data_IF_733002584457
#
_entry.id   IF_733002584457
#
_cell.length_a   1.000
_cell.length_b   1.000
_cell.length_c   1.000
_cell.angle_alpha   90.00
_cell.angle_beta   90.00
_cell.angle_gamma   90.00
#
_symmetry.space_group_name_H-M   'P 1'
#
loop_
_entity.id
_entity.type
_entity.pdbx_description
1 polymer ?
#
# COMPACT_ATOMS: atom_id res chain seq x y z
N UNK A 1 2.71 17.91 -19.72
CA UNK A 1 4.12 18.87 -20.44
C UNK A 1 4.54 19.34 -21.65
N UNK A 2 5.34 21.15 -21.36
CA UNK A 2 5.66 21.49 -22.46
C UNK A 2 6.73 21.51 -23.14
N UNK A 3 7.75 21.76 -23.98
CA UNK A 3 8.77 20.84 -24.33
C UNK A 3 9.84 21.71 -23.38
N UNK A 4 10.64 21.30 -23.09
CA UNK A 4 11.95 21.45 -22.36
C UNK A 4 10.98 21.39 -20.83
N UNK A 5 9.59 20.85 -20.58
CA UNK A 5 9.29 20.77 -18.99
C UNK A 5 10.01 19.06 -18.54
N UNK A 6 9.80 19.56 -17.43
CA UNK A 6 10.45 18.26 -16.30
C UNK A 6 9.16 17.97 -15.44
N UNK A 7 9.33 16.70 -15.23
CA UNK A 7 8.32 16.00 -14.27
C UNK A 7 9.14 14.91 -13.53
N UNK A 8 8.41 15.39 -12.16
CA UNK A 8 8.86 14.09 -10.70
C UNK A 8 7.72 13.53 -10.11
N UNK A 9 8.08 11.92 -10.67
CA UNK A 9 7.24 11.49 -10.11
C UNK A 9 7.41 10.46 -8.71
N UNK A 10 6.61 10.47 -7.65
CA UNK A 10 7.37 9.37 -6.18
C UNK A 10 6.26 8.66 -5.76
N UNK A 11 6.66 6.97 -6.25
CA UNK A 11 5.56 6.53 -5.57
C UNK A 11 6.54 5.42 -4.66
N UNK A 12 5.12 4.32 -3.32
CA UNK A 12 5.75 3.68 -2.88
C UNK A 12 5.93 2.58 -3.86
N UNK A 13 6.97 1.65 -3.66
CA UNK A 13 7.33 0.59 -4.41
C UNK A 13 8.55 -0.53 -3.36
N UNK A 14 8.57 -1.33 -4.01
CA UNK A 14 9.31 -2.41 -3.09
C UNK A 14 10.28 -2.97 -3.57
N UNK A 15 11.51 -2.93 -2.20
CA UNK A 15 13.26 -3.67 -2.97
C UNK A 15 13.29 -4.87 -3.34
N UNK A 16 12.29 -5.65 -3.12
CA UNK A 16 12.49 -7.14 -3.60
C UNK A 16 11.49 -7.17 -4.44
N UNK A 17 12.05 -8.49 -5.36
CA UNK A 17 11.65 -8.79 -7.05
C UNK A 17 10.30 -9.63 -6.50
N UNK A 18 10.07 -10.70 -5.30
CA UNK A 18 8.94 -10.80 -4.77
C UNK A 18 7.81 -10.06 -4.58
N UNK A 19 6.95 -10.08 -5.61
CA UNK A 19 5.04 -9.31 -5.12
C UNK A 19 4.63 -9.65 -3.69
N UNK A 20 4.96 -11.06 -3.03
CA UNK A 20 4.30 -11.53 -1.91
C UNK A 20 5.83 -11.07 -1.02
N UNK A 21 6.80 -10.81 -1.18
CA UNK A 21 7.33 -10.35 -0.29
C UNK A 21 7.07 -9.37 1.18
N UNK A 22 7.57 -9.62 2.75
CA UNK A 22 6.79 -8.33 3.20
C UNK A 22 7.22 -7.23 3.25
N UNK A 23 8.68 -6.98 2.69
CA UNK A 23 8.80 -5.81 2.24
C UNK A 23 7.99 -4.37 1.55
N UNK A 24 6.79 -4.60 1.13
CA UNK A 24 5.58 -3.66 0.96
C UNK A 24 4.43 -3.92 1.30
N UNK A 25 4.21 -5.54 1.35
CA UNK A 25 2.73 -5.57 1.53
C UNK A 25 1.86 -6.21 2.47
N UNK A 26 2.81 -6.13 3.79
CA UNK A 26 2.35 -5.98 5.37
C UNK A 26 1.65 -5.44 5.74
N UNK A 27 1.24 -4.12 5.27
CA UNK A 27 0.40 -2.92 5.47
C UNK A 27 -1.07 -4.37 4.94
N UNK A 28 -0.96 -4.31 4.00
CA UNK A 28 -2.35 -4.94 3.29
C UNK A 28 -2.27 -6.42 4.12
N UNK A 29 -1.58 -7.57 4.38
CA UNK A 29 -1.62 -8.51 5.17
C UNK A 29 -2.53 -8.71 6.38
N UNK A 30 -1.86 -7.35 7.07
CA UNK A 30 -2.45 -6.87 8.69
C UNK A 30 -3.80 -6.76 7.97
N UNK A 31 -4.46 -6.05 7.58
CA UNK A 31 -5.83 -5.33 6.68
C UNK A 31 -6.53 -6.89 6.26
N UNK A 32 -5.66 -7.52 5.29
CA UNK A 32 -6.25 -9.14 5.08
C UNK A 32 -6.68 -10.03 6.84
N UNK A 33 -5.93 -10.01 7.55
CA UNK A 33 -6.18 -10.53 8.67
C UNK A 33 -7.30 -9.91 9.99
N UNK A 34 -7.37 -8.93 9.81
CA UNK A 34 -8.29 -8.17 10.45
C UNK A 34 -10.00 -8.53 9.67
N UNK A 35 -9.54 -8.16 8.45
CA UNK A 35 -11.00 -8.52 7.79
C UNK A 35 -11.52 -10.39 7.71
N UNK A 36 -10.16 -11.05 8.00
CA UNK A 36 -10.39 -12.10 8.60
C UNK A 36 -11.13 -12.23 9.62
N UNK A 37 -10.74 -11.71 10.62
CA UNK A 37 -10.83 -11.84 12.64
C UNK A 37 -12.71 -11.40 12.16
N UNK A 38 -13.22 -10.23 11.31
CA UNK A 38 -14.46 -10.61 11.31
C UNK A 38 -15.46 -11.36 10.58
N UNK A 39 -14.88 -12.04 9.26
CA UNK A 39 -15.48 -13.35 8.64
C UNK A 39 -15.74 -14.23 10.21
N UNK A 40 -14.79 -14.66 11.25
CA UNK A 40 -15.13 -15.52 11.81
C UNK A 40 -15.86 -14.99 13.11
N UNK A 41 -16.22 -13.51 13.20
CA UNK A 41 -17.56 -13.33 13.91
C UNK A 41 -18.77 -13.28 12.99
N UNK A 42 -18.57 -13.55 11.66
CA UNK A 42 -19.84 -13.40 11.14
C UNK A 42 -20.39 -11.99 10.88
N UNK A 43 -19.61 -11.36 10.68
CA UNK A 43 -20.16 -9.72 10.47
C UNK A 43 -19.35 -9.43 8.85
N UNK A 44 -18.66 -10.14 8.21
CA UNK A 44 -18.45 -10.30 6.58
C UNK A 44 -18.85 -11.36 5.96
N UNK A 45 -19.15 -11.25 4.53
CA UNK A 45 -18.74 -12.98 4.27
C UNK A 45 -17.48 -13.14 3.75
N UNK A 46 -16.83 -14.17 3.49
CA UNK A 46 -15.65 -14.66 3.54
C UNK A 46 -15.53 -14.45 2.04
N UNK A 47 -16.84 -14.59 1.12
CA UNK A 47 -16.62 -15.03 -0.02
C UNK A 47 -16.47 -12.87 -0.71
N UNK A 48 -16.91 -12.19 0.04
CA UNK A 48 -16.70 -10.65 -0.36
C UNK A 48 -15.37 -10.12 0.08
N UNK A 49 -14.88 -10.72 0.82
CA UNK A 49 -12.97 -10.34 1.17
C UNK A 49 -13.05 -11.29 -0.10
N UNK A 50 -12.64 -12.36 -0.78
CA UNK A 50 -12.32 -12.94 -1.50
C UNK A 50 -12.29 -12.46 -3.12
N UNK A 51 -13.21 -11.66 -2.78
CA UNK A 51 -13.82 -10.91 -4.49
C UNK A 51 -13.10 -9.61 -4.15
N UNK A 52 -12.38 -8.69 -3.02
CA UNK A 52 -12.03 -8.00 -2.58
C UNK A 52 -10.75 -7.77 -2.86
N UNK A 53 -10.15 -6.81 -3.94
CA UNK A 53 -8.63 -6.17 -4.45
C UNK A 53 -8.61 -5.23 -4.34
N UNK A 54 -8.03 -4.70 -3.76
CA UNK A 54 -7.06 -3.35 -3.41
C UNK A 54 -6.60 -2.97 -4.96
N UNK A 55 -6.20 -1.50 -5.41
CA UNK A 55 -6.26 -0.99 -6.59
C UNK A 55 -4.73 -0.86 -6.29
N UNK A 56 -3.94 -0.55 -5.36
CA UNK A 56 -2.94 -0.45 -5.04
C UNK A 56 -1.74 -1.61 -5.57
N UNK A 57 -0.66 -0.67 -6.43
CA UNK A 57 0.50 -1.54 -6.75
C UNK A 57 1.93 -0.94 -6.28
N UNK A 58 2.72 -1.29 -5.60
CA UNK A 58 4.16 -1.29 -5.37
C UNK A 58 4.98 -2.21 -6.32
N UNK A 59 5.79 -1.25 -7.03
CA UNK A 59 6.42 -1.48 -8.32
C UNK A 59 8.02 -1.51 -7.72
N UNK A 60 8.59 -2.96 -8.52
CA UNK A 60 10.04 -3.54 -8.08
C UNK A 60 11.08 -2.15 -9.31
N UNK A 61 12.16 -2.20 -8.91
CA UNK A 61 13.30 -1.16 -9.68
C UNK A 61 13.27 -2.35 -10.98
N UNK A 62 13.46 -3.48 -10.63
CA UNK A 62 13.05 -4.56 -12.04
C UNK A 62 11.92 -4.12 -12.94
N UNK A 63 11.12 -3.60 -12.62
CA UNK A 63 10.26 -3.12 -13.60
C UNK A 63 10.70 -2.01 -14.47
N UNK A 64 11.74 -2.25 -15.00
CA UNK A 64 12.20 -1.03 -15.94
C UNK A 64 11.54 -1.19 -17.33
N UNK A 65 10.31 -1.80 -17.08
CA UNK A 65 9.50 -2.32 -18.66
C UNK A 65 8.28 -2.07 -18.50
N UNK A 66 7.72 -1.10 -17.84
CA UNK A 66 6.51 -0.28 -18.11
C UNK A 66 6.86 0.19 -19.51
N UNK A 67 7.09 -0.46 -20.61
CA UNK A 67 7.23 0.74 -21.90
C UNK A 67 5.83 1.12 -21.76
N UNK A 68 6.20 2.77 -21.00
CA UNK A 68 5.11 3.69 -21.48
C UNK A 68 6.44 4.85 -22.17
N UNK A 69 5.73 5.10 -23.47
CA UNK A 69 6.40 5.29 -24.80
C UNK A 69 6.93 7.07 -24.58
N UNK A 70 8.13 7.27 -23.54
CA UNK A 70 8.63 8.02 -23.21
C UNK A 70 10.13 7.93 -22.95
N UNK A 71 11.20 8.88 -23.06
CA UNK A 71 12.48 8.74 -22.65
C UNK A 71 12.28 9.26 -21.20
N UNK A 72 12.91 7.69 -19.88
CA UNK A 72 13.04 8.38 -18.91
C UNK A 72 14.66 8.55 -18.66
N UNK A 73 15.27 9.36 -17.86
CA UNK A 73 16.37 9.86 -17.64
C UNK A 73 16.15 10.01 -16.32
N UNK A 74 16.83 8.70 -15.75
CA UNK A 74 17.54 8.60 -14.41
C UNK A 74 15.94 8.27 -13.74
N UNK A 75 16.01 6.93 -12.84
CA UNK A 75 15.62 6.50 -11.53
C UNK A 75 16.35 6.42 -11.02
N UNK A 76 16.09 7.60 -9.51
CA UNK A 76 17.15 7.82 -8.39
C UNK A 76 16.09 6.65 -7.07
N UNK A 77 16.72 5.50 -6.32
CA UNK A 77 16.30 4.83 -5.45
C UNK A 77 15.99 5.44 -4.40
N UNK A 78 15.48 5.99 -3.69
CA UNK A 78 15.66 5.87 -1.68
C UNK A 78 14.74 5.25 -0.98
N UNK A 79 15.69 4.69 -0.40
CA UNK A 79 15.05 4.37 0.93
C UNK A 79 15.07 5.06 1.68
N UNK A 80 13.71 4.54 2.61
CA UNK A 80 13.80 5.38 4.15
C UNK A 80 12.51 6.21 4.08
N UNK A 81 11.27 5.70 3.98
CA UNK A 81 10.09 6.44 4.69
C UNK A 81 9.72 4.88 6.22
N UNK A 82 9.95 5.24 7.20
CA UNK A 82 9.27 4.52 8.37
C UNK A 82 7.89 5.32 8.58
N UNK A 83 6.98 4.64 9.12
CA UNK A 83 5.78 4.79 9.72
C UNK A 83 6.38 4.86 11.41
N UNK A 84 5.51 5.83 11.84
CA UNK A 84 5.75 6.25 13.22
C UNK A 84 4.48 5.12 13.68
N UNK A 85 4.56 4.90 14.75
CA UNK A 85 3.23 4.24 15.74
C UNK A 85 2.37 5.00 15.68
N UNK A 86 1.68 4.65 15.15
CA UNK A 86 -0.03 5.49 15.38
C UNK A 86 -0.16 6.06 13.56
N UNK A 87 0.74 6.17 12.98
CA UNK A 87 0.81 7.26 12.03
C UNK A 87 -0.05 5.87 10.49
N UNK A 88 0.33 5.42 10.60
CA UNK A 88 0.15 3.86 9.46
C UNK A 88 -1.45 3.40 9.76
N UNK A 89 -1.37 3.41 11.14
CA UNK A 89 -2.71 3.20 10.98
C UNK A 89 -4.17 4.02 10.25
N UNK A 90 -3.91 5.01 10.33
CA UNK A 90 -4.77 6.62 10.28
C UNK A 90 -4.22 6.62 8.43
N UNK A 91 -3.08 6.03 8.43
CA UNK A 91 -3.23 6.40 7.12
C UNK A 91 -3.58 5.71 6.13
N UNK A 92 -3.48 4.53 5.81
CA UNK A 92 -4.53 3.15 5.73
C UNK A 92 -5.76 3.65 5.80
N UNK A 93 -5.99 3.57 6.71
CA UNK A 93 -7.90 4.27 7.23
C UNK A 93 -7.51 5.23 5.88
N UNK A 94 -7.14 6.45 6.03
CA UNK A 94 -7.99 7.80 5.14
C UNK A 94 -7.93 7.13 3.65
N UNK A 95 -7.16 6.54 3.52
CA UNK A 95 -6.78 6.31 1.51
C UNK A 95 -7.66 4.92 1.28
N UNK A 96 -8.13 3.76 2.19
CA UNK A 96 -8.76 2.51 1.79
C UNK A 96 -10.21 2.78 2.84
N UNK A 97 -10.63 3.58 3.49
CA UNK A 97 -11.67 3.69 4.19
C UNK A 97 -13.49 3.64 3.59
N UNK A 98 -12.82 4.75 2.43
CA UNK A 98 -14.26 5.15 1.21
C UNK A 98 -14.67 3.40 0.54
N UNK A 99 -13.16 2.97 0.03
CA UNK A 99 -13.74 1.76 -0.72
C UNK A 99 -14.27 0.28 0.22
N UNK A 100 -13.50 0.26 1.17
CA UNK A 100 -14.05 -0.55 2.30
C UNK A 100 -15.20 -0.18 2.98
N UNK A 101 -15.95 0.78 2.56
CA UNK A 101 -17.35 1.10 3.06
C UNK A 101 -18.09 0.77 1.61
N UNK A 102 -17.97 0.85 0.58
CA UNK A 102 -18.00 0.74 -0.54
C UNK A 102 -18.36 -0.46 -0.92
N UNK A 103 -18.29 -1.58 -0.60
CA UNK A 103 -17.91 -3.44 -0.74
C UNK A 103 -18.36 -3.99 0.76
N UNK A 104 -17.76 -3.45 1.81
CA UNK A 104 -18.74 -4.44 2.99
C UNK A 104 -19.55 -3.72 3.82
N UNK A 105 -20.05 -2.24 3.36
CA UNK A 105 -20.84 -1.58 4.28
C UNK A 105 -20.27 -0.40 5.52
N UNK A 106 -20.71 0.45 5.93
CA UNK A 106 -20.03 1.41 7.21
C UNK A 106 -20.62 0.52 8.16
N UNK A 107 -21.12 -0.28 8.53
CA UNK A 107 -20.88 -1.08 9.89
C UNK A 107 -20.05 -1.44 10.33
N UNK A 108 -19.30 -1.62 9.23
CA UNK A 108 -17.78 -2.69 9.96
C UNK A 108 -16.62 -1.66 10.12
N UNK A 109 -16.67 -0.98 9.50
CA UNK A 109 -15.15 -0.20 9.36
C UNK A 109 -14.68 0.20 10.52
N UNK A 110 -15.25 0.45 11.56
CA UNK A 110 -14.40 0.79 13.03
C UNK A 110 -14.15 0.27 13.88
N UNK A 111 -15.36 -1.16 13.83
CA UNK A 111 -14.13 -2.30 14.34
C UNK A 111 -13.33 -3.10 13.53
N UNK A 112 -13.25 -2.79 11.95
CA UNK A 112 -12.60 -3.47 10.98
C UNK A 112 -10.83 -2.38 11.79
N UNK A 113 -11.22 -1.09 11.57
CA UNK A 113 -9.89 -0.54 11.80
C UNK A 113 -9.58 -0.70 13.28
N UNK A 114 -10.14 -0.49 14.39
CA UNK A 114 -9.63 -0.75 15.58
C UNK A 114 -8.97 -1.99 15.79
N UNK A 115 -9.46 -3.03 14.99
CA UNK A 115 -8.64 -4.74 15.01
C UNK A 115 -7.25 -4.38 14.16
N UNK A 116 -7.31 -3.50 13.13
CA UNK A 116 -6.27 -3.43 12.55
C UNK A 116 -5.29 -2.12 12.95
N UNK A 117 -5.59 -1.64 13.67
CA UNK A 117 -4.66 -0.87 14.95
C UNK A 117 -4.01 -1.36 15.82
N UNK A 118 -4.35 -2.51 16.60
CA UNK A 118 -4.50 -3.52 16.67
C UNK A 118 -3.29 -4.56 16.90
N UNK A 119 -3.51 -4.75 15.32
CA UNK A 119 -2.15 -6.07 14.82
C UNK A 119 -1.24 -5.16 14.35
N UNK A 120 -1.31 -4.02 14.09
CA UNK A 120 -0.29 -2.62 13.27
C UNK A 120 0.43 -2.91 15.11
N UNK A 121 -0.30 -2.34 15.82
CA UNK A 121 0.43 -1.95 17.11
C UNK A 121 1.52 -3.42 17.44
N UNK A 122 1.16 -4.49 17.41
CA UNK A 122 1.44 -5.87 17.95
C UNK A 122 2.84 -5.75 16.93
N UNK A 123 2.47 -5.40 16.20
CA UNK A 123 3.82 -5.78 14.22
C UNK A 123 4.80 -4.57 15.39
N UNK A 124 4.71 -3.58 14.72
CA UNK A 124 5.86 -2.73 15.66
C UNK A 124 6.12 -2.52 16.57
N UNK A 125 5.82 -3.65 17.73
CA UNK A 125 6.35 -3.86 18.60
C UNK A 125 7.61 -4.55 18.76
N UNK A 126 7.74 -5.25 17.50
CA UNK A 126 8.82 -6.52 16.88
C UNK A 126 9.28 -5.79 16.11
N UNK A 127 9.10 -5.46 15.17
CA UNK A 127 9.84 -4.88 13.89
C UNK A 127 9.51 -3.45 13.20
N UNK A 128 10.30 -3.22 12.58
CA UNK A 128 9.75 -1.62 12.32
C UNK A 128 9.25 -2.08 10.62
N UNK A 129 8.45 -1.12 10.35
CA UNK A 129 7.79 -1.58 8.78
C UNK A 129 8.77 -0.01 7.91
N UNK A 130 9.35 -0.83 6.89
CA UNK A 130 9.94 -0.35 5.90
C UNK A 130 9.15 -0.22 4.74
N UNK A 131 9.15 0.86 3.66
CA UNK A 131 8.94 1.08 2.49
C UNK A 131 10.06 1.57 1.78
N UNK A 132 10.36 1.29 0.25
CA UNK A 132 10.69 1.83 -0.66
C UNK A 132 10.07 2.99 -1.23
N UNK A 133 10.51 3.70 -1.86
CA UNK A 133 10.17 5.28 -2.61
C UNK A 133 10.90 4.68 -4.33
N UNK A 134 9.86 5.09 -4.72
CA UNK A 134 10.53 4.57 -6.34
C UNK A 134 10.16 6.36 -7.38
N UNK A 135 11.26 6.73 -7.69
CA UNK A 135 11.59 8.18 -8.05
C UNK A 135 11.96 8.34 -9.39
N UNK A 136 11.05 8.62 -9.82
CA UNK A 136 11.63 9.05 -11.31
C UNK A 136 11.39 10.09 -11.87
N UNK A 137 12.29 10.77 -12.79
CA UNK A 137 12.58 12.10 -13.45
C UNK A 137 12.43 11.93 -14.79
N UNK A 138 11.54 12.61 -15.36
CA UNK A 138 11.50 12.78 -16.76
C UNK A 138 11.23 14.29 -17.42
N UNK A 139 12.06 14.64 -18.61
CA UNK A 139 11.88 15.86 -19.46
C UNK A 139 11.43 15.25 -20.48
N UNK A 140 10.20 16.93 -21.00
CA UNK A 140 9.60 16.15 -22.44
C UNK A 140 10.52 17.13 -23.67
N UNK A 141 11.18 16.63 -24.49
CA UNK A 141 11.23 16.70 -25.67
C UNK A 141 10.38 17.76 -25.85
#
# INVERSE_FOLDING_TARGET
MISGGRMMLTFIGRSITDPTSKDCCYLWELLAKSLLDLVAKGLVHESDVDSFNTPYYYPCHKIEKLKVNRDFDDSEYKENFGFEKGESGDCIRAITESMLADHFGDTIIDELFTKYAQRVGDHLSHEKIKHASVVLSTTRK
#
